data_IF_765771233704
#
_entry.id   IF_765771233704
#
_cell.length_a   1.000
_cell.length_b   1.000
_cell.length_c   1.000
_cell.angle_alpha   90.00
_cell.angle_beta   90.00
_cell.angle_gamma   90.00
#
_symmetry.space_group_name_H-M   'P 1'
#
loop_
_entity.id
_entity.type
_entity.pdbx_description
1 polymer ?
#
# COMPACT_ATOMS: atom_id res chain seq x y z
N UNK A 1 -4.93 0.33 -28.10
CA UNK A 1 -5.16 1.55 -27.65
C UNK A 1 -3.88 2.33 -27.33
N UNK A 2 -3.90 3.50 -27.32
CA UNK A 2 -2.67 4.34 -26.73
C UNK A 2 -2.30 3.42 -25.75
N UNK A 3 -0.98 3.68 -25.46
CA UNK A 3 -0.06 3.07 -24.30
C UNK A 3 -0.78 4.07 -23.23
N UNK A 4 -1.10 3.09 -21.78
CA UNK A 4 -1.23 3.86 -20.58
C UNK A 4 0.54 4.86 -20.03
N UNK A 5 -0.35 5.61 -19.39
CA UNK A 5 0.88 6.68 -19.36
C UNK A 5 1.47 5.90 -18.12
N UNK A 6 2.69 5.91 -17.95
CA UNK A 6 3.80 5.86 -16.29
C UNK A 6 3.99 7.01 -15.69
N UNK A 7 4.67 6.55 -14.33
CA UNK A 7 5.15 7.99 -13.77
C UNK A 7 6.37 8.45 -14.88
N UNK A 8 6.55 9.64 -14.25
CA UNK A 8 7.55 10.54 -14.91
C UNK A 8 8.74 9.51 -13.70
N UNK A 9 9.91 9.40 -14.81
CA UNK A 9 10.86 8.63 -13.60
C UNK A 9 11.14 9.75 -12.68
N UNK A 10 11.84 10.93 -12.76
CA UNK A 10 12.23 12.29 -11.84
C UNK A 10 11.32 12.02 -10.48
N UNK A 11 10.09 11.66 -10.36
CA UNK A 11 8.97 11.34 -9.11
C UNK A 11 9.99 10.53 -8.33
N UNK A 12 10.49 9.55 -8.55
CA UNK A 12 11.34 8.65 -7.81
C UNK A 12 12.03 8.79 -6.68
N UNK A 13 12.75 10.19 -7.44
CA UNK A 13 13.90 11.04 -6.62
C UNK A 13 15.42 10.16 -6.28
N UNK A 14 15.58 8.49 -7.45
CA UNK A 14 16.13 8.07 -7.08
C UNK A 14 18.05 8.24 -6.90
N UNK A 15 18.67 8.02 -5.57
CA UNK A 15 20.42 8.25 -5.90
C UNK A 15 21.19 7.72 -6.79
N UNK A 16 20.91 7.41 -8.14
CA UNK A 16 21.41 7.55 -9.45
C UNK A 16 23.01 7.33 -8.97
N UNK A 17 23.50 8.44 -8.85
CA UNK A 17 24.98 8.16 -8.61
C UNK A 17 25.52 6.70 -7.85
N UNK A 18 25.08 6.74 -6.50
CA UNK A 18 24.97 5.42 -5.99
C UNK A 18 24.71 4.60 -6.92
N UNK A 19 23.47 3.83 -7.31
CA UNK A 19 22.72 2.95 -7.94
C UNK A 19 23.92 2.69 -9.30
N UNK A 20 24.15 3.49 -10.11
CA UNK A 20 25.32 3.23 -11.08
C UNK A 20 26.70 2.76 -10.12
N UNK A 21 26.41 3.29 -9.22
CA UNK A 21 28.14 2.80 -8.48
C UNK A 21 27.93 0.69 -7.90
N UNK A 22 26.82 0.40 -8.23
CA UNK A 22 26.24 -1.14 -7.31
C UNK A 22 25.90 -0.81 -6.00
N UNK A 23 26.09 0.50 -5.46
CA UNK A 23 26.05 0.67 -3.92
C UNK A 23 25.06 -0.37 -3.28
N UNK A 24 23.98 -0.30 -4.06
CA UNK A 24 22.71 -0.87 -3.40
C UNK A 24 22.98 -2.40 -3.83
N UNK A 25 24.01 -2.83 -4.78
CA UNK A 25 23.45 -4.22 -5.59
C UNK A 25 24.03 -5.07 -4.69
N UNK A 26 23.45 -6.24 -4.86
CA UNK A 26 24.37 -7.63 -4.58
C UNK A 26 25.92 -7.91 -5.08
N UNK A 27 26.79 -7.66 -4.41
CA UNK A 27 28.39 -7.91 -4.99
C UNK A 27 28.72 -8.75 -5.75
N UNK A 28 27.76 -9.84 -6.08
CA UNK A 28 28.09 -11.00 -7.30
C UNK A 28 27.72 -10.35 -8.48
N UNK A 29 26.78 -9.51 -8.85
CA UNK A 29 26.46 -8.61 -10.26
C UNK A 29 27.40 -7.60 -9.93
N UNK A 30 27.89 -6.91 -9.17
CA UNK A 30 28.95 -5.87 -9.20
C UNK A 30 30.33 -6.76 -10.25
N UNK A 31 30.62 -7.77 -9.38
CA UNK A 31 31.84 -8.53 -9.86
C UNK A 31 31.81 -9.08 -11.12
N UNK A 32 30.51 -9.28 -11.48
CA UNK A 32 29.87 -10.03 -13.12
C UNK A 32 30.14 -8.77 -14.00
N UNK A 33 29.50 -7.65 -13.31
CA UNK A 33 30.15 -6.57 -14.39
C UNK A 33 31.26 -6.34 -14.86
N UNK A 34 32.09 -6.08 -13.38
CA UNK A 34 33.53 -5.61 -13.47
C UNK A 34 34.31 -6.97 -14.16
N UNK A 35 34.17 -8.47 -14.33
CA UNK A 35 34.78 -9.31 -14.87
C UNK A 35 34.37 -8.72 -16.46
N UNK A 36 33.11 -8.74 -17.32
CA UNK A 36 33.29 -8.75 -18.37
C UNK A 36 33.45 -7.28 -18.75
N UNK A 37 33.25 -5.89 -17.92
CA UNK A 37 34.08 -5.55 -18.84
C UNK A 37 35.81 -5.21 -18.32
N UNK A 38 36.09 -6.03 -17.85
CA UNK A 38 38.10 -6.33 -17.64
C UNK A 38 38.38 -7.32 -19.16
N UNK A 39 37.20 -8.41 -19.22
CA UNK A 39 37.63 -9.46 -19.99
C UNK A 39 36.93 -8.82 -21.69
N UNK A 40 36.92 -7.35 -21.79
CA UNK A 40 36.06 -6.94 -23.14
C UNK A 40 34.70 -7.70 -23.48
N UNK A 41 34.25 -8.44 -22.97
CA UNK A 41 33.07 -9.23 -23.31
C UNK A 41 31.54 -8.66 -22.86
N UNK A 42 31.30 -8.07 -23.91
CA UNK A 42 29.17 -7.61 -23.85
C UNK A 42 29.02 -8.29 -24.86
N UNK A 43 28.21 -9.61 -24.21
CA UNK A 43 27.30 -10.30 -24.58
C UNK A 43 25.64 -9.54 -24.45
N UNK A 44 24.91 -9.39 -25.54
CA UNK A 44 23.70 -9.07 -25.50
C UNK A 44 22.80 -10.30 -25.32
N UNK A 45 21.85 -10.18 -24.03
CA UNK A 45 20.76 -10.71 -23.38
C UNK A 45 19.59 -10.34 -23.26
N UNK A 46 18.97 -11.36 -23.59
CA UNK A 46 17.41 -10.92 -22.97
C UNK A 46 17.03 -11.69 -21.40
N UNK A 47 17.36 -10.72 -20.25
CA UNK A 47 16.78 -10.97 -19.46
C UNK A 47 15.16 -10.92 -18.70
N UNK A 48 14.80 -11.81 -18.59
CA UNK A 48 13.17 -11.91 -18.17
C UNK A 48 13.17 -12.15 -16.86
N UNK A 49 11.96 -10.99 -16.26
CA UNK A 49 11.61 -11.14 -15.25
C UNK A 49 10.30 -11.35 -14.90
N UNK A 50 10.02 -12.21 -14.21
CA UNK A 50 8.55 -12.79 -13.59
C UNK A 50 8.30 -13.07 -12.51
N UNK A 51 6.74 -12.96 -11.98
CA UNK A 51 6.23 -13.64 -10.61
C UNK A 51 6.34 -14.59 -10.17
N UNK A 52 6.18 -15.17 -9.27
CA UNK A 52 6.22 -16.28 -8.26
C UNK A 52 4.55 -17.24 -8.25
N UNK A 53 3.55 -15.81 -7.66
CA UNK A 53 2.63 -15.88 -7.62
C UNK A 53 1.84 -15.32 -8.11
N UNK A 54 -0.09 -15.41 -7.85
CA UNK A 54 -1.04 -14.20 -8.38
C UNK A 54 -1.15 -13.41 -7.92
N UNK A 55 -0.46 -11.79 -8.51
CA UNK A 55 -0.36 -10.94 -7.74
C UNK A 55 -1.06 -9.63 -8.32
N UNK A 56 -1.57 -8.41 -7.67
CA UNK A 56 -1.76 -7.31 -8.41
C UNK A 56 -0.21 -6.44 -8.39
N UNK A 57 0.12 -6.35 -9.83
CA UNK A 57 1.41 -5.62 -10.03
C UNK A 57 1.89 -4.26 -9.08
N UNK A 58 2.80 -4.24 -8.71
CA UNK A 58 3.13 -2.70 -8.43
C UNK A 58 4.88 -2.17 -8.51
N UNK A 59 4.91 -1.10 -8.63
CA UNK A 59 6.76 -0.81 -8.87
C UNK A 59 7.00 -1.41 -10.03
N UNK A 60 6.32 -1.19 -10.99
CA UNK A 60 6.95 -1.26 -12.68
C UNK A 60 7.53 -0.24 -12.69
N UNK A 61 6.67 1.02 -12.50
CA UNK A 61 7.22 2.18 -13.41
C UNK A 61 8.41 2.50 -12.79
N UNK A 62 8.57 2.26 -11.21
CA UNK A 62 9.96 2.51 -10.63
C UNK A 62 11.07 1.75 -10.89
N UNK A 63 10.47 0.43 -11.20
CA UNK A 63 11.83 -0.94 -12.08
C UNK A 63 12.10 0.09 -13.19
N UNK A 64 11.28 0.11 -13.94
CA UNK A 64 11.66 1.09 -15.64
C UNK A 64 12.39 2.19 -15.13
N UNK A 65 11.96 3.11 -13.90
CA UNK A 65 12.63 3.97 -13.97
C UNK A 65 14.43 3.76 -13.23
N UNK A 66 14.60 3.07 -12.50
CA UNK A 66 15.57 2.38 -11.93
C UNK A 66 16.50 2.04 -13.48
N UNK A 67 16.15 1.19 -14.43
CA UNK A 67 16.98 1.08 -15.46
C UNK A 67 17.12 2.23 -16.46
N UNK A 68 16.01 3.18 -16.49
CA UNK A 68 16.49 4.19 -17.50
C UNK A 68 17.34 5.30 -17.07
N UNK A 69 16.92 5.61 -15.55
CA UNK A 69 18.20 6.06 -15.21
C UNK A 69 19.46 6.22 -14.50
N UNK A 70 19.69 4.65 -14.24
CA UNK A 70 20.91 4.14 -13.71
C UNK A 70 21.23 2.87 -14.92
N UNK A 71 20.84 2.34 -15.41
CA UNK A 71 21.85 1.53 -16.62
C UNK A 71 22.92 2.42 -17.36
N UNK A 72 23.93 1.92 -17.91
CA UNK A 72 25.07 2.68 -18.53
C UNK A 72 24.24 3.20 -19.63
N UNK A 73 23.93 2.59 -20.80
CA UNK A 73 23.59 2.62 -21.97
C UNK A 73 22.10 2.61 -22.28
N UNK A 74 21.08 2.78 -21.67
CA UNK A 74 20.12 3.38 -21.79
C UNK A 74 19.21 3.14 -23.37
N UNK A 75 19.89 3.91 -24.07
CA UNK A 75 19.34 3.79 -25.63
C UNK A 75 20.15 2.08 -26.28
N UNK A 76 20.52 1.43 -25.56
CA UNK A 76 21.01 0.37 -26.21
C UNK A 76 19.94 -0.94 -25.33
N UNK A 77 19.64 -0.31 -24.59
CA UNK A 77 18.62 -1.67 -24.06
C UNK A 77 16.84 -1.50 -24.72
N UNK A 78 16.71 -2.46 -24.98
CA UNK A 78 15.32 -2.17 -25.36
C UNK A 78 13.89 -3.11 -24.41
N UNK A 79 13.45 -2.90 -23.09
CA UNK A 79 12.46 -2.65 -22.27
C UNK A 79 11.38 -3.09 -23.09
N UNK A 80 10.59 -4.29 -22.24
CA UNK A 80 9.21 -4.31 -22.59
C UNK A 80 8.62 -4.96 -21.19
N UNK A 81 7.21 -4.12 -20.73
CA UNK A 81 6.94 -4.40 -19.07
C UNK A 81 5.49 -3.92 -19.18
N UNK A 82 4.83 -4.62 -18.17
CA UNK A 82 3.52 -4.76 -17.79
C UNK A 82 3.52 -3.01 -17.38
N UNK A 83 2.09 -3.21 -16.82
CA UNK A 83 2.11 -1.67 -15.90
C UNK A 83 1.41 -2.08 -14.70
N UNK A 84 1.81 -0.69 -13.76
CA UNK A 84 0.87 -0.47 -12.54
C UNK A 84 -0.50 -1.08 -12.41
N UNK A 85 -0.55 -2.22 -11.53
CA UNK A 85 -2.05 -2.52 -11.73
C UNK A 85 -2.91 -4.06 -12.45
N UNK A 86 -1.53 -4.39 -13.07
CA UNK A 86 -2.00 -5.37 -14.12
C UNK A 86 -2.24 -6.75 -12.73
N UNK A 87 -3.02 -8.01 -13.40
CA UNK A 87 -2.87 -8.66 -12.59
C UNK A 87 -2.29 -9.80 -13.12
N UNK A 88 -1.82 -10.66 -12.39
CA UNK A 88 -0.25 -11.29 -12.77
C UNK A 88 -0.56 -12.89 -12.24
N UNK A 89 -0.65 -13.73 -13.02
CA UNK A 89 -0.15 -15.17 -13.18
C UNK A 89 0.87 -15.50 -12.70
N UNK A 90 1.40 -16.94 -11.90
CA UNK A 90 2.50 -17.44 -11.50
C UNK A 90 3.55 -17.83 -12.97
N UNK A 91 4.41 -17.28 -12.87
CA UNK A 91 5.76 -17.80 -13.44
C UNK A 91 5.07 -16.79 -15.14
N UNK A 92 4.20 -15.93 -14.82
CA UNK A 92 3.91 -14.91 -16.26
C UNK A 92 5.28 -13.70 -16.15
N UNK A 93 5.64 -13.46 -17.29
CA UNK A 93 6.71 -12.35 -18.16
C UNK A 93 6.25 -11.06 -17.24
N UNK A 94 6.59 -10.42 -16.97
CA UNK A 94 6.38 -9.17 -15.91
C UNK A 94 7.19 -7.87 -17.11
N UNK A 95 8.58 -8.41 -16.78
CA UNK A 95 9.47 -7.74 -17.68
C UNK A 95 10.59 -8.12 -18.66
N UNK A 96 10.03 -7.64 -19.58
CA UNK A 96 12.02 -8.08 -20.78
C UNK A 96 12.78 -7.07 -20.77
N UNK A 97 14.19 -7.56 -20.51
CA UNK A 97 15.37 -6.70 -20.19
C UNK A 97 16.19 -7.12 -21.76
N UNK A 98 16.54 -6.36 -22.79
CA UNK A 98 17.22 -6.79 -23.74
C UNK A 98 18.38 -6.23 -24.09
N UNK A 99 19.61 -6.03 -24.17
CA UNK A 99 20.90 -5.48 -24.21
C UNK A 99 22.11 -6.26 -23.82
N UNK A 100 22.81 -5.33 -24.22
CA UNK A 100 24.22 -5.70 -23.34
C UNK A 100 24.55 -5.49 -21.79
N UNK A 101 24.93 -7.59 -21.22
CA UNK A 101 24.61 -7.20 -19.98
C UNK A 101 25.41 -6.75 -19.04
N UNK A 102 26.21 -6.28 -19.02
CA UNK A 102 26.92 -5.29 -18.30
C UNK A 102 26.81 -3.76 -18.16
N UNK A 103 26.08 -3.57 -18.93
CA UNK A 103 25.23 -2.09 -18.79
C UNK A 103 23.86 -2.53 -18.12
N UNK A 104 23.30 -3.19 -17.33
CA UNK A 104 22.06 -3.37 -16.43
C UNK A 104 22.53 -4.47 -15.24
N UNK A 105 23.32 -5.02 -15.03
CA UNK A 105 23.67 -6.65 -14.45
C UNK A 105 23.58 -6.59 -13.11
N UNK A 106 24.58 -5.12 -12.88
CA UNK A 106 24.24 -4.37 -11.43
C UNK A 106 23.07 -3.98 -10.83
N UNK A 107 21.81 -3.78 -11.44
CA UNK A 107 20.19 -3.43 -11.47
C UNK A 107 19.61 -4.71 -10.53
N UNK A 108 20.24 -5.66 -11.06
CA UNK A 108 19.06 -6.65 -10.80
C UNK A 108 18.07 -6.64 -9.42
N UNK A 109 19.02 -6.68 -8.17
CA UNK A 109 18.87 -6.70 -6.76
C UNK A 109 17.74 -5.45 -6.51
N UNK A 110 18.46 -4.29 -7.18
CA UNK A 110 17.04 -3.09 -6.74
C UNK A 110 15.86 -3.21 -7.82
N UNK A 111 15.88 -3.59 -9.09
CA UNK A 111 14.34 -3.88 -9.71
C UNK A 111 13.74 -4.72 -9.28
N UNK A 112 13.77 -5.78 -8.86
CA UNK A 112 13.73 -7.08 -8.30
C UNK A 112 13.26 -6.97 -6.69
N UNK A 113 13.68 -5.89 -5.84
CA UNK A 113 13.24 -5.58 -4.71
C UNK A 113 11.88 -4.50 -4.35
N UNK A 114 12.22 -3.25 -5.60
CA UNK A 114 11.09 -2.34 -6.12
C UNK A 114 9.75 -3.20 -6.14
N UNK A 115 9.97 -4.29 -7.05
CA UNK A 115 8.97 -4.98 -7.92
C UNK A 115 8.36 -6.00 -6.56
N UNK A 116 9.10 -6.88 -5.87
CA UNK A 116 8.71 -7.01 -4.28
C UNK A 116 7.60 -6.39 -3.60
N UNK A 117 8.67 -5.70 -3.18
CA UNK A 117 7.80 -4.41 -2.36
C UNK A 117 6.33 -4.17 -2.37
N UNK A 118 6.45 -3.44 -3.72
CA UNK A 118 5.05 -2.79 -4.04
C UNK A 118 4.17 -3.67 -4.59
N UNK A 119 4.46 -4.68 -5.08
CA UNK A 119 3.17 -5.75 -5.25
C UNK A 119 2.61 -6.78 -4.21
N UNK A 120 3.88 -6.39 -3.09
CA UNK A 120 3.15 -7.32 -1.90
C UNK A 120 2.26 -6.16 -1.10
N UNK A 121 2.30 -4.87 -0.84
CA UNK A 121 1.36 -3.57 -0.84
C UNK A 121 0.19 -3.75 -1.64
N UNK A 122 0.10 -3.62 -2.93
CA UNK A 122 -0.59 -3.50 -4.03
C UNK A 122 -1.41 -5.01 -3.41
N UNK A 123 -0.90 -6.13 -3.93
CA UNK A 123 -2.01 -7.09 -3.91
C UNK A 123 -2.58 -7.20 -2.43
N UNK A 124 -1.89 -7.19 -1.21
CA UNK A 124 -2.67 -7.12 0.27
C UNK A 124 -3.95 -5.62 0.32
N UNK A 125 -3.78 -4.98 -0.05
CA UNK A 125 -4.40 -3.64 -0.49
C UNK A 125 -5.76 -4.08 -1.37
N UNK A 126 -5.38 -4.44 -2.83
CA UNK A 126 -6.48 -4.55 -3.62
C UNK A 126 -7.32 -5.69 -2.84
N UNK A 127 -6.71 -6.93 -2.32
CA UNK A 127 -7.79 -8.18 -1.59
C UNK A 127 -8.71 -7.19 -0.55
N UNK A 128 -8.41 -6.78 -0.10
CA UNK A 128 -9.29 -5.52 0.87
C UNK A 128 -10.01 -4.89 0.88
N UNK A 129 -9.86 -4.21 -0.18
CA UNK A 129 -10.65 -3.52 -1.13
C UNK A 129 -11.86 -4.10 -1.49
N UNK A 130 -11.53 -4.87 -2.19
CA UNK A 130 -12.32 -6.38 -2.72
C UNK A 130 -13.09 -6.87 -1.98
N UNK A 131 -13.01 -7.24 -0.45
CA UNK A 131 -13.63 -7.30 0.77
C UNK A 131 -14.07 -6.46 1.09
N UNK A 132 -13.86 -4.97 1.19
CA UNK A 132 -14.96 -4.05 1.61
C UNK A 132 -15.72 -3.52 0.51
N UNK A 133 -15.54 -4.03 -0.27
CA UNK A 133 -16.51 -3.27 -1.91
C UNK A 133 -18.20 -3.29 -1.00
N UNK A 134 -18.84 -2.51 -1.34
CA UNK A 134 -18.52 -1.04 -1.79
C UNK A 134 -18.01 -0.01 -1.03
N UNK A 135 -17.53 -0.17 -0.05
CA UNK A 135 -17.33 0.24 1.20
C UNK A 135 -15.92 0.95 1.17
N UNK A 136 -15.55 2.18 1.76
CA UNK A 136 -14.09 2.58 1.80
C UNK A 136 -12.95 2.16 2.16
N UNK A 137 -12.25 1.77 1.27
CA UNK A 137 -10.37 1.33 2.24
C UNK A 137 -9.47 2.87 2.59
N UNK A 138 -9.13 2.93 3.71
CA UNK A 138 -8.05 4.04 3.81
C UNK A 138 -6.65 3.09 4.21
N UNK A 139 -5.72 3.60 4.12
CA UNK A 139 -4.28 2.80 4.01
C UNK A 139 -3.67 3.30 5.17
N UNK A 140 -3.25 2.90 6.14
CA UNK A 140 -2.77 3.17 7.90
C UNK A 140 -1.68 3.07 7.99
N UNK A 141 -1.17 1.91 7.06
CA UNK A 141 0.28 1.49 8.10
C UNK A 141 1.54 1.95 7.76
N UNK A 142 1.64 3.67 7.93
CA UNK A 142 2.88 4.50 7.86
C UNK A 142 3.63 3.93 8.89
N UNK A 143 3.48 3.80 10.31
CA UNK A 143 3.66 3.61 11.53
C UNK A 143 4.65 2.36 11.31
N UNK A 144 4.21 1.56 10.34
CA UNK A 144 4.52 -0.24 10.60
C UNK A 144 5.34 -0.73 10.24
N UNK A 145 6.54 0.33 9.02
CA UNK A 145 7.42 0.31 8.56
C UNK A 145 8.60 1.20 8.33
N UNK A 146 9.76 1.39 7.44
CA UNK A 146 10.58 2.67 7.53
C UNK A 146 9.67 3.43 7.19
N UNK A 147 10.16 4.71 7.39
CA UNK A 147 9.49 6.18 6.71
C UNK A 147 10.37 6.51 5.48
N UNK A 148 11.39 6.01 4.90
CA UNK A 148 11.81 6.03 3.42
C UNK A 148 11.10 5.02 2.55
N UNK A 149 10.16 3.97 2.98
CA UNK A 149 9.24 2.66 1.88
C UNK A 149 8.13 3.85 1.98
N UNK A 150 7.05 4.28 2.54
CA UNK A 150 6.15 5.44 2.70
C UNK A 150 5.67 5.68 1.25
N UNK A 151 6.07 6.24 -0.06
CA UNK A 151 5.87 6.92 -0.76
C UNK A 151 5.57 6.17 -1.98
N UNK A 152 6.38 4.88 -2.77
CA UNK A 152 6.21 4.03 -3.50
C UNK A 152 4.97 3.10 -2.38
N UNK A 153 4.81 2.53 -1.02
CA UNK A 153 3.91 2.06 -0.54
C UNK A 153 2.27 2.63 -0.93
N UNK A 154 2.14 3.76 -0.38
CA UNK A 154 1.30 4.77 -0.22
C UNK A 154 0.51 4.49 -1.86
N UNK A 155 1.52 4.59 -3.01
CA UNK A 155 1.18 4.62 -4.44
C UNK A 155 0.68 3.42 -4.61
N UNK A 156 0.90 1.86 -4.22
CA UNK A 156 0.84 0.95 -4.31
C UNK A 156 -0.52 0.24 -3.79
N UNK A 157 -0.73 1.11 -3.09
CA UNK A 157 -2.54 1.52 -2.13
C UNK A 157 -3.37 1.87 -2.84
N UNK A 158 -2.79 3.21 -3.17
CA UNK A 158 -3.66 3.97 -4.25
C UNK A 158 -3.62 3.44 -5.87
N UNK A 159 -3.42 3.00 -6.12
CA UNK A 159 -3.76 2.23 -7.70
C UNK A 159 -4.34 0.77 -7.30
N UNK A 160 -4.71 -0.01 -5.98
CA UNK A 160 -5.21 -1.21 -5.29
C UNK A 160 -6.33 -0.49 -5.55
N UNK A 161 -6.77 1.13 -5.27
CA UNK A 161 -8.16 1.49 -4.79
C UNK A 161 -8.55 1.73 -3.52
N UNK A 162 -7.23 1.99 -2.35
CA UNK A 162 -7.79 2.59 -1.24
C UNK A 162 -7.66 4.66 -1.78
N UNK A 163 -8.76 4.18 -1.17
CA UNK A 163 -9.25 6.20 -1.21
C UNK A 163 -8.37 7.28 -0.15
N UNK A 164 -7.50 6.79 0.41
CA UNK A 164 -6.38 7.63 1.06
C UNK A 164 -5.28 7.15 1.98
N UNK A 165 -4.58 7.57 2.36
CA UNK A 165 -3.28 6.84 3.15
C UNK A 165 -2.78 8.79 4.27
N UNK A 166 -2.07 7.77 4.80
CA UNK A 166 -1.97 8.32 6.73
C UNK A 166 -0.89 10.13 6.60
N UNK A 167 -0.30 9.97 5.50
CA UNK A 167 0.71 10.61 5.10
C UNK A 167 0.98 11.24 3.75
N UNK A 168 1.43 12.53 3.83
CA UNK A 168 1.54 13.15 2.61
C UNK A 168 2.53 12.37 2.14
N UNK A 169 3.75 12.01 2.23
CA UNK A 169 5.00 10.98 1.81
C UNK A 169 4.22 9.78 0.97
N UNK A 170 3.14 9.40 1.60
CA UNK A 170 2.96 8.58 1.03
C UNK A 170 1.23 8.95 -0.16
N UNK A 171 1.24 9.92 -0.49
CA UNK A 171 -0.24 10.65 -1.52
C UNK A 171 1.38 11.22 -2.40
N UNK A 172 2.32 11.47 -2.10
CA UNK A 172 3.30 12.28 -3.42
C UNK A 172 2.83 12.04 -4.70
N UNK A 173 3.35 10.95 -5.13
CA UNK A 173 3.23 10.42 -6.23
C UNK A 173 2.02 10.48 -7.20
N UNK A 174 1.16 10.77 -6.39
CA UNK A 174 -0.36 11.50 -6.91
C UNK A 174 -1.07 12.57 -7.02
N UNK A 175 0.06 13.71 -6.20
CA UNK A 175 -0.40 15.09 -5.90
C UNK A 175 -1.81 15.04 -4.68
N UNK A 176 -1.29 14.47 -4.18
CA UNK A 176 -2.54 14.10 -2.52
C UNK A 176 -2.22 14.08 -1.60
N UNK A 177 -2.79 14.96 -0.32
CA UNK A 177 -2.55 15.08 0.78
C UNK A 177 -2.92 13.33 1.77
N UNK A 178 -2.02 13.57 2.90
CA UNK A 178 -2.38 12.55 3.67
C UNK A 178 -3.64 13.10 4.98
N UNK A 179 -4.15 11.63 4.98
CA UNK A 179 -5.53 11.72 5.55
C UNK A 179 -5.77 11.45 7.16
N UNK A 180 -6.25 12.52 8.02
CA UNK A 180 -5.46 11.74 9.87
C UNK A 180 -7.18 12.05 10.44
N UNK A 181 -6.95 11.70 11.79
CA UNK A 181 -8.17 11.62 12.74
C UNK A 181 -7.83 12.21 13.87
N UNK A 182 -8.44 12.49 14.83
CA UNK A 182 -8.04 12.62 16.51
C UNK A 182 -6.68 11.65 16.82
N UNK A 183 -6.05 12.03 17.11
CA UNK A 183 -4.91 10.73 17.61
C UNK A 183 -5.35 10.66 19.16
N UNK A 184 -4.97 9.48 19.75
CA UNK A 184 -5.27 9.41 21.08
C UNK A 184 -4.17 9.83 21.80
N UNK A 185 -2.87 10.07 21.47
CA UNK A 185 -2.12 11.53 22.10
C UNK A 185 -2.66 12.73 22.54
N UNK A 186 -3.33 13.41 21.36
CA UNK A 186 -3.86 14.85 21.43
C UNK A 186 -4.66 14.86 22.48
N UNK A 187 -5.91 13.10 23.30
CA UNK A 187 -6.76 12.81 23.82
C UNK A 187 -5.71 13.12 25.11
N UNK A 188 -5.12 12.49 25.60
CA UNK A 188 -3.85 12.50 26.66
C UNK A 188 -3.88 13.75 27.17
N UNK A 189 -3.14 14.34 26.15
CA UNK A 189 -2.21 16.05 26.16
C UNK A 189 -3.41 16.82 26.65
N UNK A 190 -4.56 16.65 26.48
CA UNK A 190 -6.03 17.50 27.13
C UNK A 190 -6.71 17.13 27.85
N UNK A 191 -5.60 15.73 28.81
CA UNK A 191 -6.41 15.21 30.30
C UNK A 191 -7.55 14.15 29.77
N UNK A 192 -7.26 13.38 28.62
CA UNK A 192 -8.55 12.52 28.41
C UNK A 192 -9.49 12.94 27.88
N UNK A 193 -10.07 14.31 28.01
CA UNK A 193 -10.93 14.58 27.49
C UNK A 193 -11.47 14.88 25.56
N UNK A 194 -11.88 13.59 25.37
CA UNK A 194 -12.57 13.66 23.73
C UNK A 194 -13.00 14.64 22.97
N UNK A 195 -13.75 14.95 23.95
CA UNK A 195 -14.63 16.30 23.24
C UNK A 195 -14.01 17.57 23.45
N UNK A 196 -13.17 17.86 24.47
CA UNK A 196 -12.25 19.09 24.30
C UNK A 196 -11.05 18.67 23.55
N UNK A 197 -11.00 17.94 23.33
CA UNK A 197 -9.56 17.62 22.25
C UNK A 197 -10.04 17.99 20.64
N UNK A 198 -11.43 16.95 20.78
CA UNK A 198 -12.27 17.39 19.22
C UNK A 198 -12.44 19.12 18.73
N UNK A 199 -12.63 19.41 19.65
CA UNK A 199 -13.22 21.02 19.68
C UNK A 199 -12.30 21.65 19.13
N UNK A 200 -10.88 21.52 19.88
CA UNK A 200 -9.66 22.09 19.64
C UNK A 200 -9.42 21.22 18.10
N UNK A 201 -9.06 20.39 17.92
CA UNK A 201 -9.27 20.35 16.57
C UNK A 201 -10.05 20.86 15.67
N UNK A 202 -10.91 20.91 15.95
CA UNK A 202 -11.82 21.66 14.83
C UNK A 202 -11.81 23.31 15.08
N UNK A 203 -11.68 23.78 15.94
CA UNK A 203 -10.94 25.15 16.05
C UNK A 203 -9.63 25.55 15.10
N UNK A 204 -8.86 24.86 15.09
CA UNK A 204 -7.84 25.37 14.64
C UNK A 204 -7.19 24.53 13.14
N UNK A 205 -8.20 23.21 13.05
CA UNK A 205 -7.96 22.72 11.36
C UNK A 205 -8.29 23.33 10.55
N UNK A 206 -8.00 23.72 9.03
CA UNK A 206 -8.36 24.16 7.92
C UNK A 206 -9.90 24.31 7.50
N UNK A 207 -10.42 25.16 7.15
CA UNK A 207 -12.25 25.01 6.68
C UNK A 207 -12.16 23.69 5.72
N UNK A 208 -12.74 22.79 5.44
CA UNK A 208 -12.81 21.95 4.86
C UNK A 208 -12.58 20.36 5.16
N UNK A 209 -11.38 20.29 5.81
CA UNK A 209 -10.83 19.05 6.23
C UNK A 209 -12.51 18.38 7.38
N UNK A 210 -12.12 16.88 7.16
CA UNK A 210 -13.34 15.94 7.53
C UNK A 210 -13.21 15.65 8.81
N UNK A 211 -13.46 15.63 9.97
CA UNK A 211 -13.18 15.81 10.96
C UNK A 211 -13.25 14.58 11.59
N UNK A 212 -12.46 13.41 11.86
CA UNK A 212 -12.94 12.32 12.04
C UNK A 212 -12.65 12.62 13.88
N UNK A 213 -13.28 12.26 14.60
CA UNK A 213 -13.01 11.88 16.24
C UNK A 213 -13.06 10.39 16.33
N UNK A 214 -11.90 10.14 17.16
CA UNK A 214 -11.41 8.76 18.05
C UNK A 214 -12.45 8.42 19.05
N UNK A 215 -13.14 7.88 19.20
CA UNK A 215 -14.03 7.77 20.69
C UNK A 215 -13.79 6.32 21.21
N UNK A 216 -12.60 5.86 21.31
CA UNK A 216 -12.52 4.60 21.92
C UNK A 216 -11.60 4.45 23.23
N UNK A 217 -11.19 6.14 23.68
CA UNK A 217 -10.35 6.38 24.80
C UNK A 217 -10.23 6.00 25.96
N UNK A 218 -11.84 6.35 26.39
CA UNK A 218 -12.48 5.92 27.41
C UNK A 218 -12.83 4.18 27.83
N UNK A 219 -12.40 3.57 26.89
CA UNK A 219 -13.72 2.54 26.31
C UNK A 219 -15.16 2.33 26.56
N UNK A 220 -15.86 3.37 26.31
CA UNK A 220 -16.92 3.51 25.62
C UNK A 220 -17.56 4.47 24.69
N UNK A 221 -17.37 3.84 23.50
CA UNK A 221 -17.55 4.17 22.03
C UNK A 221 -18.74 4.85 22.15
N UNK A 222 -20.28 4.47 22.60
CA UNK A 222 -21.38 5.07 22.43
C UNK A 222 -21.40 6.26 23.19
N UNK A 223 -21.30 6.41 24.37
CA UNK A 223 -21.41 7.73 25.48
C UNK A 223 -20.47 8.98 24.52
N UNK A 224 -19.20 8.73 24.02
CA UNK A 224 -18.53 9.85 23.59
C UNK A 224 -18.39 9.88 22.15
N UNK A 225 -19.24 9.06 21.33
CA UNK A 225 -19.75 9.37 19.93
C UNK A 225 -20.64 10.20 20.07
N UNK A 226 -21.90 10.08 21.05
CA UNK A 226 -23.18 10.91 21.47
C UNK A 226 -22.14 12.64 21.66
N UNK A 227 -21.28 12.24 22.84
CA UNK A 227 -20.79 13.88 23.30
C UNK A 227 -20.19 14.40 22.21
N UNK A 228 -19.26 13.83 21.05
CA UNK A 228 -19.13 14.38 20.44
C UNK A 228 -19.49 15.26 19.34
N UNK A 229 -20.68 14.14 19.02
CA UNK A 229 -21.66 14.81 18.26
C UNK A 229 -21.87 15.61 18.40
N UNK A 230 -22.55 15.94 19.58
CA UNK A 230 -23.66 17.65 20.22
C UNK A 230 -22.70 18.21 20.47
N UNK A 231 -21.44 18.25 20.75
CA UNK A 231 -20.56 18.92 20.67
C UNK A 231 -19.90 19.83 19.54
N UNK A 232 -19.87 19.49 18.34
CA UNK A 232 -19.34 19.70 17.18
C UNK A 232 -20.40 19.88 15.86
N UNK A 233 -21.86 19.31 16.40
CA UNK A 233 -22.50 19.56 15.27
C UNK A 233 -22.35 19.04 13.58
N UNK A 234 -22.42 19.94 12.93
CA UNK A 234 -22.03 19.67 11.31
C UNK A 234 -20.59 19.44 10.81
N UNK A 235 -20.14 20.28 11.77
CA UNK A 235 -18.31 19.96 11.95
C UNK A 235 -18.15 18.58 12.06
N UNK A 236 -18.37 17.66 12.31
CA UNK A 236 -18.34 16.91 12.77
C UNK A 236 -18.46 15.73 11.44
N UNK A 237 -17.88 14.82 10.51
CA UNK A 237 -17.79 13.99 9.54
C UNK A 237 -18.19 12.75 9.93
N UNK A 238 -17.02 12.12 11.35
CA UNK A 238 -17.29 10.84 11.70
C UNK A 238 -17.02 10.33 13.09
N UNK A 239 -17.12 9.29 13.52
CA UNK A 239 -16.47 8.84 14.36
C UNK A 239 -15.48 7.15 14.05
N UNK A 240 -14.20 7.29 14.48
CA UNK A 240 -13.25 6.19 14.39
C UNK A 240 -13.40 5.49 15.41
N UNK A 241 -13.57 4.57 15.64
CA UNK A 241 -13.18 2.98 16.32
C UNK A 241 -11.93 2.60 16.01
N UNK A 242 -11.52 2.28 17.69
CA UNK A 242 -9.82 1.84 17.19
C UNK A 242 -9.44 0.81 18.52
N UNK A 243 -11.06 0.47 19.22
CA UNK A 243 -10.99 -0.51 20.39
C UNK A 243 -9.64 -1.57 20.38
N UNK A 244 -9.12 -1.56 20.96
CA UNK A 244 -7.81 -2.83 21.26
C UNK A 244 -8.53 -4.01 21.46
N UNK A 245 -7.89 -5.05 20.97
CA UNK A 245 -8.20 -6.39 20.55
C UNK A 245 -8.56 -7.43 22.35
N UNK A 246 -7.89 -6.84 23.11
CA UNK A 246 -7.86 -6.93 24.27
C UNK A 246 -9.23 -6.20 25.47
N UNK A 247 -9.22 -5.47 24.74
CA UNK A 247 -10.26 -4.59 25.45
C UNK A 247 -11.92 -5.32 25.13
N UNK A 248 -13.35 -5.01 26.49
CA UNK A 248 -14.56 -4.60 26.09
C UNK A 248 -15.32 -3.52 26.00
N UNK A 249 -15.71 -2.58 25.22
CA UNK A 249 -15.91 -1.70 25.40
C UNK A 249 -17.69 -1.49 26.19
N UNK A 250 -17.67 -0.57 26.83
CA UNK A 250 -18.53 -0.37 28.29
C UNK A 250 -20.09 -1.21 27.73
N UNK A 251 -20.17 -0.43 26.38
CA UNK A 251 -21.65 -0.71 25.80
C UNK A 251 -22.25 -2.36 25.55
N UNK A 252 -21.04 -3.21 26.00
CA UNK A 252 -21.12 -4.70 25.51
C UNK A 252 -21.07 -5.49 26.69
N UNK A 253 -20.73 -4.87 27.86
CA UNK A 253 -20.34 -5.45 29.04
C UNK A 253 -21.73 -6.58 29.67
N UNK A 254 -22.84 -6.27 29.59
CA UNK A 254 -23.74 -7.14 29.74
C UNK A 254 -24.10 -8.16 28.45
N UNK A 255 -22.98 -8.14 27.64
CA UNK A 255 -23.06 -9.66 27.00
C UNK A 255 -22.00 -10.56 27.10
N UNK A 256 -21.07 -9.97 28.06
CA UNK A 256 -19.95 -10.80 28.59
C UNK A 256 -20.08 -12.29 29.02
N UNK A 257 -19.52 -12.75 28.43
CA UNK A 257 -19.79 -14.55 28.67
C UNK A 257 -20.49 -15.31 27.83
N UNK A 258 -21.89 -14.96 27.00
CA UNK A 258 -22.39 -15.30 26.14
C UNK A 258 -21.32 -15.41 24.48
N UNK A 259 -20.22 -14.42 24.18
CA UNK A 259 -19.60 -14.19 23.53
C UNK A 259 -18.08 -13.61 23.42
N UNK A 260 -17.43 -13.49 22.77
CA UNK A 260 -16.06 -12.39 23.06
C UNK A 260 -16.26 -11.44 22.50
N UNK A 261 -16.69 -10.26 23.39
CA UNK A 261 -17.11 -9.23 22.23
C UNK A 261 -15.68 -8.50 22.58
N UNK A 262 -14.71 -8.52 22.42
CA UNK A 262 -13.47 -7.53 22.57
C UNK A 262 -13.53 -7.30 21.53
N UNK A 263 -12.71 -5.85 21.43
CA UNK A 263 -12.12 -5.38 20.00
C UNK A 263 -13.07 -4.37 19.04
N UNK A 264 -12.97 -4.00 18.19
CA UNK A 264 -13.66 -3.54 17.14
C UNK A 264 -14.43 -4.67 16.88
N UNK A 265 -16.52 -4.78 17.06
CA UNK A 265 -16.68 -6.11 16.67
C UNK A 265 -17.96 -5.43 16.28
N UNK A 266 -18.94 -6.54 15.25
CA UNK A 266 -19.93 -5.90 14.63
C UNK A 266 -21.18 -5.45 15.43
N UNK A 267 -21.27 -5.87 16.63
CA UNK A 267 -22.64 -5.48 18.03
C UNK A 267 -21.91 -4.08 18.31
N UNK A 268 -20.59 -3.60 18.33
CA UNK A 268 -20.09 -2.47 19.07
C UNK A 268 -20.65 -1.40 17.83
N UNK A 269 -20.37 -1.60 16.38
CA UNK A 269 -20.65 -0.64 15.53
C UNK A 269 -21.87 -0.53 15.43
N UNK A 270 -22.67 -1.53 15.86
CA UNK A 270 -24.41 -1.33 15.58
C UNK A 270 -24.94 -0.43 16.52
N UNK A 271 -24.11 -0.51 17.75
CA UNK A 271 -24.70 0.02 19.62
C UNK A 271 -24.32 1.67 18.61
N UNK A 272 -22.90 2.25 18.52
CA UNK A 272 -22.81 3.39 18.21
C UNK A 272 -23.77 3.85 17.11
N UNK A 273 -23.90 2.82 16.03
CA UNK A 273 -24.58 3.24 14.58
C UNK A 273 -26.14 3.91 15.31
N UNK A 274 -26.72 3.06 15.78
CA UNK A 274 -27.88 3.16 16.79
C UNK A 274 -28.29 4.52 17.81
N UNK A 275 -27.48 4.38 18.43
CA UNK A 275 -27.02 5.54 19.33
C UNK A 275 -27.28 6.90 18.61
N UNK A 276 -26.52 6.93 17.66
CA UNK A 276 -26.39 8.29 16.41
C UNK A 276 -27.77 8.85 16.45
N UNK A 277 -28.21 7.61 15.49
CA UNK A 277 -29.79 7.74 14.61
C UNK A 277 -30.65 8.13 15.44
N UNK A 278 -30.82 7.82 16.70
CA UNK A 278 -31.87 8.09 17.41
C UNK A 278 -31.74 9.48 18.14
N UNK A 279 -30.22 9.71 18.49
CA UNK A 279 -29.91 11.60 18.64
C UNK A 279 -30.13 12.50 17.14
N UNK A 280 -30.40 11.89 16.33
CA UNK A 280 -30.58 13.05 15.18
C UNK A 280 -28.90 12.77 14.32
N UNK A 281 -27.68 12.06 14.60
CA UNK A 281 -26.93 11.90 14.07
C UNK A 281 -26.36 11.00 12.54
N UNK A 282 -27.45 10.65 11.98
CA UNK A 282 -27.71 9.48 11.17
C UNK A 282 -27.00 10.23 10.25
N UNK A 283 -26.24 10.93 9.71
CA UNK A 283 -25.05 11.64 8.78
C UNK A 283 -23.65 11.38 9.08
N UNK A 284 -23.17 11.24 10.48
CA UNK A 284 -22.13 10.85 11.11
C UNK A 284 -21.94 9.37 10.25
N UNK A 285 -20.37 9.73 9.83
CA UNK A 285 -19.84 8.19 9.54
C UNK A 285 -19.21 7.48 10.47
N UNK A 286 -19.49 6.30 10.12
CA UNK A 286 -18.15 5.20 11.10
C UNK A 286 -17.04 4.73 10.78
N UNK A 287 -16.12 5.18 11.02
CA UNK A 287 -14.57 4.81 10.54
C UNK A 287 -14.15 3.54 11.63
N UNK A 288 -13.94 2.28 11.25
CA UNK A 288 -13.35 1.47 12.04
C UNK A 288 -12.12 1.09 11.54
N UNK A 289 -11.57 0.29 12.50
CA UNK A 289 -9.73 0.19 12.63
C UNK A 289 -9.51 -0.42 13.98
N UNK A 290 -7.98 -1.10 13.94
CA UNK A 290 -8.21 -2.28 15.15
C UNK A 290 -8.17 -3.83 14.64
N UNK A 291 -6.67 -3.70 13.91
CA UNK A 291 -6.71 -5.65 13.77
C UNK A 291 -7.51 -5.95 12.13
N UNK A 292 -7.94 -5.39 11.77
CA UNK A 292 -8.75 -5.64 10.61
C UNK A 292 -7.85 -6.15 9.22
N UNK A 293 -8.30 -7.58 8.94
CA UNK A 293 -7.77 -8.38 8.20
C UNK A 293 -8.97 -8.65 7.10
N UNK A 294 -8.66 -9.26 5.76
CA UNK A 294 -9.39 -9.58 4.99
C UNK A 294 -11.08 -10.81 5.43
N UNK A 295 -10.43 -11.67 6.68
CA UNK A 295 -11.56 -12.24 7.01
C UNK A 295 -12.56 -11.85 8.25
N UNK A 296 -11.48 -10.50 8.70
CA UNK A 296 -12.42 -9.76 9.07
C UNK A 296 -13.74 -8.68 8.95
N UNK A 297 -13.18 -8.26 7.72
CA UNK A 297 -14.20 -7.54 6.74
C UNK A 297 -14.96 -8.26 6.29
N UNK A 298 -14.66 -9.89 5.65
CA UNK A 298 -16.10 -10.25 5.13
C UNK A 298 -17.07 -10.78 6.05
N UNK A 299 -16.22 -10.77 7.24
CA UNK A 299 -16.97 -11.49 8.54
C UNK A 299 -18.36 -9.68 9.09
N UNK A 300 -17.61 -9.08 8.92
CA UNK A 300 -18.60 -7.64 8.66
C UNK A 300 -19.29 -7.65 7.74
N UNK A 301 -18.80 -7.32 6.34
CA UNK A 301 -19.83 -7.21 5.34
C UNK A 301 -21.04 -8.38 5.19
N UNK A 302 -21.07 -10.41 5.46
CA UNK A 302 -21.75 -10.80 5.71
C UNK A 302 -22.70 -10.37 6.42
N UNK A 303 -22.46 -9.58 7.61
CA UNK A 303 -23.57 -9.35 8.53
C UNK A 303 -24.04 -7.76 8.16
N UNK A 304 -23.92 -7.56 6.64
CA UNK A 304 -24.61 -6.16 6.81
C UNK A 304 -24.08 -4.55 8.02
N UNK A 305 -22.88 -4.96 8.49
CA UNK A 305 -22.48 -3.43 9.31
C UNK A 305 -22.49 -2.48 8.92
N UNK A 306 -22.86 -1.86 9.77
CA UNK A 306 -22.82 -0.21 9.15
C UNK A 306 -21.57 0.32 9.46
N UNK A 307 -20.81 -0.15 8.81
CA UNK A 307 -19.29 0.91 8.54
C UNK A 307 -19.58 1.67 7.24
N UNK A 308 -18.77 2.27 7.46
CA UNK A 308 -18.67 3.67 6.30
C UNK A 308 -17.66 3.49 5.59
N UNK A 309 -16.09 3.34 6.18
CA UNK A 309 -15.02 2.90 5.97
C UNK A 309 -13.71 1.77 7.38
N UNK A 310 -12.95 1.65 6.43
CA UNK A 310 -12.19 0.84 6.88
C UNK A 310 -10.78 1.19 7.01
N UNK A 311 -9.99 1.20 8.25
CA UNK A 311 -9.02 2.00 8.63
C UNK A 311 -8.11 0.74 8.48
N UNK A 312 -6.85 0.55 7.30
CA UNK A 312 -5.81 -0.60 7.41
C UNK A 312 -4.87 -0.57 7.92
N UNK A 313 -3.93 -1.21 8.85
CA UNK A 313 -2.64 -1.25 9.23
C UNK A 313 -1.62 -2.31 8.46
N UNK A 314 -1.51 -3.06 9.82
CA UNK A 314 -0.22 -4.16 9.69
C UNK A 314 -0.59 -5.21 8.42
N UNK A 315 -1.60 -5.70 8.75
CA UNK A 315 -2.20 -7.26 8.03
C UNK A 315 -1.93 -6.53 6.72
N UNK A 316 -1.32 -4.93 5.85
CA UNK A 316 -1.05 -4.61 4.14
C UNK A 316 0.54 -5.26 4.00
N UNK A 317 1.28 -5.63 5.05
CA UNK A 317 2.75 -5.82 5.35
C UNK A 317 2.98 -6.87 4.74
N UNK A 318 1.59 -7.86 5.10
CA UNK A 318 2.04 -9.76 5.29
C UNK A 318 2.53 -10.01 4.04
N UNK A 319 2.51 -11.52 4.23
CA UNK A 319 3.07 -12.41 3.21
C UNK A 319 4.83 -11.59 2.23
N UNK A 320 4.60 -12.30 1.22
CA UNK A 320 5.71 -12.76 0.09
C UNK A 320 5.16 -12.53 -1.40
N UNK A 321 6.10 -12.00 -2.33
CA UNK A 321 5.55 -11.41 -3.38
C UNK A 321 6.92 -11.57 -3.87
N UNK A 322 7.89 -12.93 -4.15
CA UNK A 322 8.99 -12.70 -4.78
C UNK A 322 9.13 -12.75 -6.48
N UNK A 323 10.05 -12.00 -7.05
CA UNK A 323 10.34 -12.14 -8.58
C UNK A 323 11.86 -12.34 -8.47
N UNK A 324 11.64 -13.10 -9.79
CA UNK A 324 12.93 -13.78 -10.45
C UNK A 324 13.51 -12.97 -11.59
N UNK A 325 14.72 -12.76 -12.04
CA UNK A 325 15.25 -12.46 -13.30
C UNK A 325 16.00 -13.14 -13.70
N UNK A 326 15.98 -13.55 -14.95
CA UNK A 326 16.85 -14.97 -15.68
C UNK A 326 16.85 -15.08 -16.93
N UNK A 327 18.50 -15.02 -17.39
CA UNK A 327 18.90 -14.78 -19.04
C UNK A 327 17.82 -15.85 -19.39
N UNK A 328 17.87 -15.38 -20.44
CA UNK A 328 16.76 -16.60 -21.54
C UNK A 328 16.98 -16.87 -23.09
N UNK A 329 17.63 -15.46 -23.51
CA UNK A 329 18.81 -15.41 -24.60
C UNK A 329 20.04 -15.07 -24.58
N UNK A 330 20.48 -15.67 -25.58
CA UNK A 330 22.19 -14.89 -25.83
C UNK A 330 22.49 -14.72 -27.02
N UNK A 331 22.34 -13.50 -27.52
CA UNK A 331 22.61 -12.89 -29.05
C UNK A 331 21.67 -13.42 -29.70
N UNK A 332 20.32 -13.49 -29.04
CA UNK A 332 18.87 -13.74 -29.65
C UNK A 332 18.01 -15.51 -29.75
N UNK A 333 19.65 -16.14 -29.60
CA UNK A 333 19.11 -17.77 -28.81
C UNK A 333 19.22 -18.06 -27.90
N UNK A 334 18.19 -19.35 -27.72
CA UNK A 334 18.09 -19.71 -26.17
C UNK A 334 19.23 -20.00 -25.51
N UNK A 335 19.39 -19.63 -24.46
CA UNK A 335 20.44 -19.70 -23.13
C UNK A 335 19.96 -19.06 -22.35
N UNK A 336 19.36 -20.80 -21.20
CA UNK A 336 18.71 -20.22 -19.88
C UNK A 336 19.41 -21.14 -18.96
N UNK A 337 19.45 -21.29 -17.86
CA UNK A 337 19.44 -21.90 -16.58
C UNK A 337 18.27 -23.01 -16.85
N UNK A 338 18.80 -23.99 -16.37
CA UNK A 338 17.86 -25.53 -16.63
C UNK A 338 16.10 -25.15 -16.13
N UNK A 339 15.50 -25.83 -16.40
CA UNK A 339 14.27 -25.19 -15.90
C UNK A 339 13.76 -24.15 -16.14
N UNK A 340 14.45 -23.03 -17.04
CA UNK A 340 13.91 -21.65 -17.62
C UNK A 340 13.96 -22.05 -19.30
N UNK A 341 13.11 -20.65 -19.39
CA UNK A 341 12.72 -20.96 -21.10
C UNK A 341 12.48 -19.55 -20.98
N UNK A 342 12.24 -18.97 -22.50
CA UNK A 342 11.77 -18.08 -23.00
C UNK A 342 10.53 -17.84 -23.33
N UNK A 343 9.49 -17.38 -21.98
CA UNK A 343 8.05 -17.05 -22.57
C UNK A 343 7.73 -15.76 -22.74
N UNK A 344 7.14 -15.88 -24.17
CA UNK A 344 6.80 -14.31 -24.35
C UNK A 344 5.61 -14.38 -23.53
N UNK A 345 5.32 -12.65 -23.36
CA UNK A 345 3.78 -12.10 -22.72
C UNK A 345 3.72 -10.96 -23.80
N UNK A 346 2.22 -11.32 -24.61
CA UNK A 346 2.08 -10.11 -25.95
C UNK A 346 1.04 -8.94 -25.06
N UNK A 347 1.21 -9.16 -23.84
CA UNK A 347 0.88 -8.18 -23.34
C UNK A 347 1.84 -7.00 -22.11
N UNK A 348 3.25 -7.64 -22.53
CA UNK A 348 4.05 -6.67 -22.66
C UNK A 348 3.97 -5.36 -24.03
N UNK A 349 4.37 -3.91 -23.30
CA UNK A 349 4.79 -3.17 -24.03
C UNK A 349 6.09 -2.29 -24.21
N UNK A 350 6.61 -2.13 -25.11
CA UNK A 350 7.76 -1.49 -25.40
C UNK A 350 7.69 0.26 -24.05
N UNK A 351 8.92 0.38 -23.19
CA UNK A 351 9.12 1.33 -22.71
C UNK A 351 10.24 2.27 -23.77
N UNK A 352 9.22 3.54 -24.19
CA UNK A 352 10.12 4.52 -24.47
C UNK A 352 11.07 5.58 -23.66
#
# INVERSE_FOLDING_TARGET
MPPRPRLDPAIFHLPVERMRAGYYSDKYFVRARELLLADRHRPRVTMQVFAKAHAFLGGVDEAVAILKLCAVEWPDLVVQALYEGDEVAPWETVMLIEGPYDAFAHLETLYLGVLARRTRVGTNTRRVVEAAAPKEVIFFPARHDHWLVQTGDGYAAHIAGAIGVSTDAQASWWGSEGMGTVPHALIAAYGGDTVLASRKMAEYMEPGVKLVALVDFENDCVRTSLEVAEALGDRLYGVRLDTSEMLVDRSLWTTMGREQPTGVNPQLVRNVRSALDRHGFGGVKIVVSGGFTVEKIRHFETQDVPVDAYGIGSSLFQGRYDFTADVVLLEGRPCAKAGREYRPNPRLERVE
#
